data_IF_923531667587
#
_entry.id   IF_923531667587
#
_cell.length_a   1.000
_cell.length_b   1.000
_cell.length_c   1.000
_cell.angle_alpha   90.00
_cell.angle_beta   90.00
_cell.angle_gamma   90.00
#
_symmetry.space_group_name_H-M   'P 1'
#
loop_
_entity.id
_entity.type
_entity.pdbx_description
1 polymer ?
#
# COMPACT_ATOMS: atom_id res chain seq x y z
N UNK A 1 -27.66 -49.19 38.86
CA UNK A 1 -27.98 -48.79 40.08
C UNK A 1 -26.88 -48.31 40.60
N UNK A 2 -26.16 -47.06 40.79
CA UNK A 2 -26.40 -45.81 41.07
C UNK A 2 -25.35 -45.28 40.30
N UNK A 3 -25.51 -43.93 39.48
CA UNK A 3 -25.88 -42.56 39.56
C UNK A 3 -24.47 -42.09 39.86
N UNK A 4 -23.48 -41.10 38.57
CA UNK A 4 -24.00 -40.05 37.91
C UNK A 4 -23.13 -39.25 39.42
N UNK A 5 -22.64 -38.24 38.29
CA UNK A 5 -21.99 -36.89 38.70
C UNK A 5 -20.93 -36.42 40.09
N UNK A 6 -19.77 -35.60 39.05
CA UNK A 6 -19.15 -34.39 39.42
C UNK A 6 -17.75 -34.97 38.98
N UNK A 7 -17.19 -33.95 37.29
CA UNK A 7 -16.90 -32.71 36.95
C UNK A 7 -15.56 -32.42 38.08
N UNK A 8 -14.95 -31.97 37.00
CA UNK A 8 -13.97 -30.87 36.68
C UNK A 8 -12.51 -31.14 37.42
N UNK A 9 -11.06 -30.89 36.86
CA UNK A 9 -10.89 -30.60 36.06
C UNK A 9 -9.14 -30.61 35.91
N UNK A 10 -8.19 -30.51 35.06
CA UNK A 10 -7.57 -29.66 34.82
C UNK A 10 -6.44 -29.86 33.50
N UNK A 11 -6.96 -28.90 32.65
CA UNK A 11 -6.39 -28.28 31.35
C UNK A 11 -5.23 -28.61 31.82
N UNK A 12 -4.09 -28.88 30.73
CA UNK A 12 -3.00 -27.68 30.40
C UNK A 12 -2.50 -27.79 28.74
N UNK A 13 -3.31 -26.98 28.10
CA UNK A 13 -3.32 -26.79 26.64
C UNK A 13 -1.58 -26.61 26.12
N UNK A 14 -1.01 -27.49 25.32
CA UNK A 14 -0.26 -27.22 24.48
C UNK A 14 -0.83 -26.70 23.23
N UNK A 15 -1.17 -25.68 23.44
CA UNK A 15 -1.26 -25.01 22.42
C UNK A 15 0.25 -24.26 21.79
N UNK A 16 0.30 -25.12 20.80
CA UNK A 16 1.24 -24.04 20.09
C UNK A 16 0.85 -23.24 19.48
N UNK A 17 0.75 -21.86 20.08
CA UNK A 17 0.79 -20.62 19.14
C UNK A 17 2.32 -20.40 18.61
N UNK A 18 2.16 -21.55 17.47
CA UNK A 18 3.22 -20.98 15.93
C UNK A 18 2.34 -19.45 15.84
N UNK A 19 3.57 -18.22 16.61
CA UNK A 19 3.27 -17.40 16.18
C UNK A 19 3.93 -17.31 14.73
N UNK A 20 3.79 -17.43 13.78
CA UNK A 20 4.27 -17.38 12.32
C UNK A 20 4.16 -16.12 11.99
N UNK A 21 5.99 -15.44 12.22
CA UNK A 21 6.16 -14.17 11.55
C UNK A 21 5.69 -14.17 10.46
N UNK A 22 4.39 -14.08 9.80
CA UNK A 22 3.83 -13.70 9.00
C UNK A 22 4.20 -12.35 8.92
N UNK A 23 5.04 -11.92 7.74
CA UNK A 23 5.84 -10.38 7.11
C UNK A 23 3.97 -10.28 6.70
N UNK A 24 3.54 -9.27 7.05
CA UNK A 24 2.35 -8.96 6.62
C UNK A 24 2.52 -8.51 5.11
N UNK A 25 2.62 -9.29 4.55
CA UNK A 25 2.58 -9.16 2.77
C UNK A 25 0.93 -8.50 2.42
N UNK A 26 1.19 -7.62 2.17
CA UNK A 26 -0.29 -6.86 1.63
C UNK A 26 -1.34 -7.70 1.05
N UNK A 27 -2.64 -7.87 1.12
CA UNK A 27 -3.38 -8.88 0.19
C UNK A 27 -4.01 -7.85 -0.82
N UNK A 28 -3.10 -8.99 -2.10
CA UNK A 28 -4.01 -8.68 -3.49
C UNK A 28 -5.69 -8.45 -3.37
N UNK A 29 -5.86 -6.90 -4.20
CA UNK A 29 -7.06 -6.40 -4.00
C UNK A 29 -7.43 -5.34 -4.26
N UNK A 30 -8.53 -4.63 -3.99
CA UNK A 30 -8.94 -3.08 -4.43
C UNK A 30 -8.80 -2.30 -3.25
N UNK A 31 -7.93 -0.94 -3.07
CA UNK A 31 -7.80 -0.17 -2.17
C UNK A 31 -7.93 1.34 -2.34
N UNK A 32 -8.71 1.64 -1.60
CA UNK A 32 -8.38 3.59 -1.34
C UNK A 32 -6.91 3.19 -0.56
N UNK A 33 -5.87 4.44 -1.01
CA UNK A 33 -4.88 4.34 -0.69
C UNK A 33 -4.64 6.51 -0.07
N UNK A 34 -4.53 6.14 1.36
CA UNK A 34 -4.51 7.75 2.03
C UNK A 34 -2.90 8.20 2.74
N UNK A 35 -2.50 9.12 2.50
CA UNK A 35 -1.14 9.87 3.36
C UNK A 35 -1.90 9.06 4.87
N UNK A 36 -0.93 9.11 5.65
CA UNK A 36 -1.03 9.45 6.76
C UNK A 36 -0.69 10.22 7.66
N UNK A 37 -0.02 11.42 7.07
CA UNK A 37 -0.28 12.87 7.51
C UNK A 37 -1.75 13.33 7.70
N UNK A 38 -1.64 14.62 8.62
CA UNK A 38 -2.99 14.78 8.49
C UNK A 38 -3.36 16.80 7.74
N UNK A 39 -3.82 16.93 7.39
CA UNK A 39 -5.33 15.77 6.97
C UNK A 39 -4.86 14.73 5.92
N UNK A 40 -6.09 13.59 6.16
CA UNK A 40 -5.37 12.28 5.33
C UNK A 40 -6.21 12.07 4.18
N UNK A 41 -5.78 13.36 3.25
CA UNK A 41 -6.01 12.78 1.61
C UNK A 41 -5.77 11.69 0.95
N UNK A 42 -6.71 11.34 0.61
CA UNK A 42 -6.85 10.04 -0.22
C UNK A 42 -6.35 10.51 -2.01
N UNK A 43 -5.15 9.45 -2.28
CA UNK A 43 -4.37 9.68 -3.59
C UNK A 43 -5.22 9.13 -4.56
N UNK A 44 -5.13 9.90 -5.74
CA UNK A 44 -5.27 9.62 -7.00
C UNK A 44 -5.05 9.59 -8.35
N UNK A 45 -5.51 9.48 -9.27
CA UNK A 45 -4.84 9.91 -10.69
C UNK A 45 -5.67 11.66 -11.03
N UNK A 46 -4.81 12.49 -11.82
CA UNK A 46 -5.21 13.36 -11.81
C UNK A 46 -5.87 13.19 -13.44
N UNK A 47 -6.97 14.10 -13.29
CA UNK A 47 -8.25 14.09 -14.23
C UNK A 47 -7.56 14.44 -15.49
N UNK A 48 -6.52 14.99 -15.70
CA UNK A 48 -5.43 16.06 -16.83
C UNK A 48 -6.05 14.88 -18.13
N UNK A 49 -5.77 15.36 -19.19
CA UNK A 49 -6.31 14.84 -20.54
C UNK A 49 -4.29 14.11 -21.25
N UNK A 50 -3.87 14.32 -20.57
CA UNK A 50 -2.54 13.91 -20.71
C UNK A 50 -1.85 12.43 -20.81
N UNK A 51 -1.62 11.84 -21.50
CA UNK A 51 -0.64 10.52 -21.98
C UNK A 51 -0.34 10.14 -20.82
N UNK A 52 0.58 10.42 -19.82
CA UNK A 52 0.94 10.91 -18.32
C UNK A 52 0.08 11.37 -17.30
N UNK A 53 -0.45 10.51 -16.16
CA UNK A 53 -1.68 11.52 -15.38
C UNK A 53 -0.85 11.73 -13.93
N UNK A 54 -0.34 12.85 -13.78
CA UNK A 54 0.02 12.23 -12.10
C UNK A 54 -0.76 11.86 -10.85
N UNK A 55 0.36 11.37 -10.05
CA UNK A 55 -0.67 10.54 -8.82
C UNK A 55 -0.68 11.79 -8.21
N UNK A 56 -1.85 12.42 -7.49
CA UNK A 56 -1.88 13.59 -6.62
C UNK A 56 -2.60 13.03 -5.63
N UNK A 57 -2.38 13.81 -4.60
CA UNK A 57 -3.48 14.10 -3.45
C UNK A 57 -5.54 14.70 -4.07
N UNK A 58 -6.53 13.76 -3.35
CA UNK A 58 -7.66 14.03 -3.97
C UNK A 58 -7.66 13.91 -5.73
N UNK A 59 -6.90 13.02 -5.80
CA UNK A 59 -7.32 12.91 -7.42
C UNK A 59 -8.55 12.23 -7.42
N UNK A 60 -8.98 12.16 -9.01
CA UNK A 60 -10.56 11.62 -9.66
C UNK A 60 -10.47 10.09 -9.35
N UNK A 61 -9.01 9.17 -10.33
CA UNK A 61 -9.25 7.91 -9.72
C UNK A 61 -8.52 7.37 -8.91
N UNK A 62 -9.27 7.20 -7.74
CA UNK A 62 -8.94 7.01 -6.08
C UNK A 62 -9.05 5.58 -5.63
N UNK A 63 -9.48 4.79 -6.65
CA UNK A 63 -9.43 2.89 -6.76
C UNK A 63 -8.28 2.53 -7.10
N UNK A 64 -7.37 1.79 -6.50
CA UNK A 64 -5.79 1.29 -6.66
C UNK A 64 -6.01 -0.08 -6.67
N UNK A 65 -5.71 -0.90 -7.96
CA UNK A 65 -5.74 -2.19 -7.50
C UNK A 65 -4.45 -2.50 -7.48
N UNK A 66 -4.30 -3.72 -6.33
CA UNK A 66 -2.68 -3.98 -6.34
C UNK A 66 -2.83 -5.65 -6.22
N UNK A 67 -1.77 -5.97 -6.84
CA UNK A 67 -1.09 -7.60 -7.00
C UNK A 67 -0.14 -7.66 -6.75
N UNK A 68 0.11 -8.51 -6.09
CA UNK A 68 1.55 -9.24 -5.38
C UNK A 68 2.34 -9.88 -6.54
N UNK A 69 3.38 -9.80 -6.37
CA UNK A 69 4.56 -10.35 -7.55
C UNK A 69 5.22 -11.46 -6.83
N UNK A 70 5.65 -12.88 -7.12
CA UNK A 70 6.43 -14.14 -6.17
C UNK A 70 7.62 -13.68 -5.86
N UNK A 71 8.06 -12.17 -6.11
CA UNK A 71 9.17 -11.77 -4.78
C UNK A 71 8.79 -11.03 -3.70
N UNK A 72 7.78 -11.06 -3.76
CA UNK A 72 6.71 -10.19 -2.67
C UNK A 72 6.73 -8.38 -2.98
N UNK A 73 7.35 -8.27 -3.82
CA UNK A 73 6.55 -6.83 -4.37
C UNK A 73 5.50 -6.71 -4.65
N UNK A 74 4.87 -5.68 -4.98
CA UNK A 74 3.43 -5.03 -5.46
C UNK A 74 3.53 -4.19 -6.79
N UNK A 75 2.42 -4.59 -7.44
CA UNK A 75 2.02 -3.97 -8.68
C UNK A 75 0.98 -2.69 -8.14
N UNK A 76 0.83 -1.63 -8.79
CA UNK A 76 -0.46 -0.53 -8.13
C UNK A 76 -0.72 -0.11 -9.78
N UNK A 77 -1.79 -0.56 -9.70
CA UNK A 77 -2.79 0.54 -11.57
C UNK A 77 -4.17 0.66 -10.62
N UNK A 78 -4.69 1.34 -11.79
CA UNK A 78 -6.10 2.00 -11.77
C UNK A 78 -6.43 1.63 -13.47
N UNK A 79 -7.79 1.36 -12.76
CA UNK A 79 -8.57 0.93 -14.01
C UNK A 79 -9.14 -0.51 -14.21
N UNK A 80 -9.85 -1.13 -14.92
CA UNK A 80 -10.68 -2.11 -14.84
C UNK A 80 -9.87 -3.24 -15.79
N UNK A 81 -10.30 -4.31 -15.49
CA UNK A 81 -9.44 -6.10 -16.51
C UNK A 81 -9.38 -5.73 -17.81
N UNK A 82 -9.86 -4.55 -18.11
CA UNK A 82 -9.46 -4.17 -19.41
C UNK A 82 -8.55 -3.41 -20.43
N UNK A 83 -8.30 -2.63 -19.37
CA UNK A 83 -7.96 -1.14 -19.40
C UNK A 83 -7.17 -1.09 -18.30
N UNK A 84 -5.88 -1.05 -18.04
CA UNK A 84 -4.80 -0.51 -16.37
C UNK A 84 -3.73 0.21 -17.04
N UNK A 85 -3.88 1.05 -16.29
CA UNK A 85 -2.84 2.12 -15.99
C UNK A 85 -2.06 2.49 -14.66
N UNK A 86 -0.51 1.65 -14.93
CA UNK A 86 0.54 1.35 -14.48
C UNK A 86 1.23 2.18 -13.44
N UNK A 87 1.21 2.41 -11.96
CA UNK A 87 2.09 4.30 -11.44
C UNK A 87 3.14 4.00 -11.80
N UNK A 88 4.35 4.43 -12.11
CA UNK A 88 5.63 4.52 -12.45
C UNK A 88 5.88 5.92 -12.75
N UNK A 89 7.57 5.95 -12.63
CA UNK A 89 8.21 6.83 -12.74
C UNK A 89 8.34 8.16 -13.71
N UNK A 90 8.13 8.83 -13.79
CA UNK A 90 8.50 9.69 -15.10
C UNK A 90 9.64 10.18 -15.40
N UNK A 91 10.06 10.80 -16.05
CA UNK A 91 11.66 11.06 -16.08
C UNK A 91 11.95 12.23 -14.93
N UNK A 92 11.28 13.32 -14.50
CA UNK A 92 11.63 14.24 -13.41
C UNK A 92 11.47 13.23 -12.47
N UNK A 93 11.22 11.77 -12.17
CA UNK A 93 10.79 11.33 -10.56
C UNK A 93 9.33 11.51 -9.84
N UNK A 94 8.48 11.95 -11.03
CA UNK A 94 6.84 12.32 -10.25
C UNK A 94 6.56 10.67 -11.05
N UNK A 95 5.42 10.71 -9.82
CA UNK A 95 4.35 9.07 -10.00
C UNK A 95 3.38 9.96 -10.98
N UNK A 96 3.25 8.85 -12.24
CA UNK A 96 2.40 9.20 -12.82
C UNK A 96 1.85 7.85 -13.04
N UNK A 97 0.26 8.07 -13.58
CA UNK A 97 -0.24 6.25 -13.93
C UNK A 97 0.27 6.88 -15.80
N UNK A 98 0.48 5.58 -16.28
CA UNK A 98 0.63 5.63 -17.67
C UNK A 98 -0.20 3.79 -18.25
N UNK A 99 -1.29 4.13 -19.10
CA UNK A 99 -1.35 2.76 -20.10
C UNK A 99 -1.06 1.99 -20.73
N UNK A 100 0.35 3.10 -21.17
CA UNK A 100 1.01 1.70 -21.63
C UNK A 100 2.56 1.20 -21.09
N UNK A 101 2.52 1.49 -19.93
CA UNK A 101 3.80 1.19 -18.99
C UNK A 101 3.75 -0.78 -18.39
N UNK A 102 4.91 -1.30 -18.52
CA UNK A 102 5.24 -2.14 -18.04
C UNK A 102 5.16 -1.89 -16.52
N UNK A 103 4.22 -3.02 -15.87
CA UNK A 103 4.00 -2.71 -14.40
C UNK A 103 5.07 -2.93 -13.81
N UNK A 104 4.98 -1.14 -13.09
CA UNK A 104 6.40 -1.18 -11.93
C UNK A 104 6.11 -2.09 -10.79
N UNK A 105 7.37 -2.59 -10.34
CA UNK A 105 7.52 -3.41 -8.75
C UNK A 105 7.57 -2.60 -7.98
N UNK A 106 7.13 -2.21 -6.81
CA UNK A 106 6.96 -1.31 -5.74
C UNK A 106 7.46 -2.16 -4.75
N UNK A 107 8.50 -1.91 -3.74
CA UNK A 107 8.38 -2.85 -2.25
C UNK A 107 7.69 -2.00 -1.10
N UNK A 108 6.36 -2.83 -0.82
CA UNK A 108 5.87 -2.01 0.19
C UNK A 108 6.10 -2.70 1.98
N UNK A 109 6.63 -2.03 2.88
CA UNK A 109 7.07 -2.63 4.28
C UNK A 109 6.05 -1.43 4.97
N UNK A 110 5.65 -2.57 6.28
CA UNK A 110 4.83 -2.22 7.39
C UNK A 110 6.02 -1.24 7.96
N UNK A 111 5.82 -0.08 8.26
CA UNK A 111 6.44 0.82 9.22
C UNK A 111 5.74 0.92 10.59
N UNK A 112 4.49 1.32 11.04
CA UNK A 112 4.43 1.29 12.22
C UNK A 112 2.86 1.52 12.20
N UNK A 113 1.95 0.81 13.28
CA UNK A 113 0.53 0.75 13.37
C UNK A 113 0.12 -0.23 11.91
N UNK A 114 -1.12 0.31 11.61
CA UNK A 114 -1.88 -0.26 10.27
C UNK A 114 -1.13 0.41 8.98
N UNK A 115 0.41 1.26 9.03
CA UNK A 115 0.84 2.60 8.17
C UNK A 115 1.65 1.69 7.37
N UNK A 116 2.21 1.71 6.01
CA UNK A 116 3.48 1.49 5.17
C UNK A 116 4.07 2.40 4.56
N UNK A 117 5.27 1.76 4.28
CA UNK A 117 6.21 2.71 3.06
C UNK A 117 5.69 2.02 1.76
N UNK A 118 5.96 2.56 0.47
CA UNK A 118 5.98 2.47 -0.78
C UNK A 118 7.08 2.77 -1.19
N UNK A 119 7.95 1.94 -1.54
CA UNK A 119 9.55 1.81 -1.83
C UNK A 119 10.32 1.83 -2.98
N UNK A 120 10.83 2.66 -3.89
CA UNK A 120 11.62 2.43 -5.30
C UNK A 120 12.23 0.64 -4.28
N UNK A 121 12.49 -0.23 -5.54
CA UNK A 121 12.99 -1.23 -5.49
C UNK A 121 14.61 -1.71 -5.41
N UNK A 122 14.86 -0.52 -5.23
CA UNK A 122 16.39 -0.23 -4.82
C UNK A 122 16.85 -0.48 -3.50
N UNK A 123 17.10 -1.55 -2.68
CA UNK A 123 17.78 -1.22 -1.24
C UNK A 123 19.16 -0.84 -0.96
N UNK A 124 18.91 0.16 -1.44
CA UNK A 124 20.02 1.17 -1.14
C UNK A 124 19.70 2.10 -0.37
N UNK A 125 20.22 2.98 0.95
CA UNK A 125 20.25 3.22 1.89
C UNK A 125 21.16 4.53 1.40
N UNK A 126 19.86 6.10 1.61
CA UNK A 126 18.75 6.08 2.08
C UNK A 126 17.73 5.55 1.29
N UNK A 127 16.66 5.33 1.94
CA UNK A 127 15.61 4.75 1.18
C UNK A 127 15.16 5.58 0.09
N UNK A 128 14.54 5.28 -0.94
CA UNK A 128 13.56 6.22 -1.72
C UNK A 128 11.91 5.61 -1.84
N UNK A 129 10.88 6.44 -1.62
CA UNK A 129 9.92 5.86 -1.72
C UNK A 129 8.76 7.41 -1.70
N UNK A 130 7.58 6.51 -2.13
CA UNK A 130 6.50 7.56 -2.86
C UNK A 130 6.07 8.74 -1.18
N UNK A 131 6.05 9.81 -1.29
CA UNK A 131 5.78 11.01 -0.77
C UNK A 131 4.99 12.07 -1.08
N UNK A 132 4.39 12.86 -0.45
CA UNK A 132 4.13 14.43 -0.60
C UNK A 132 4.90 15.15 0.18
N UNK A 133 4.29 16.26 -0.54
CA UNK A 133 5.08 17.56 -0.26
C UNK A 133 4.28 18.77 1.04
N UNK A 134 3.36 18.15 1.13
CA UNK A 134 2.00 18.14 1.84
C UNK A 134 0.71 18.07 1.60
N UNK A 135 -0.38 17.86 2.62
CA UNK A 135 -2.14 17.45 2.30
C UNK A 135 -2.60 18.35 1.72
N UNK A 136 -1.95 19.12 1.01
CA UNK A 136 -3.16 20.17 0.46
C UNK A 136 -3.62 19.48 -1.00
N UNK A 137 -4.86 19.87 -1.64
CA UNK A 137 -5.26 18.93 -2.70
C UNK A 137 -4.20 19.58 -3.84
N UNK A 138 -4.78 17.88 -4.79
CA UNK A 138 -3.16 18.29 -6.01
C UNK A 138 -2.00 18.23 -5.82
N UNK A 139 -1.58 18.16 -4.20
CA UNK A 139 -0.02 17.80 -4.40
C UNK A 139 -0.09 16.46 -4.55
N UNK A 140 1.13 16.63 -5.50
CA UNK A 140 2.34 15.14 -6.04
C UNK A 140 2.26 14.30 -5.39
N UNK A 141 2.13 13.50 -5.99
CA UNK A 141 3.58 12.02 -4.79
C UNK A 141 4.42 12.05 -6.22
N UNK A 142 5.67 12.11 -4.92
CA UNK A 142 7.25 12.09 -5.90
C UNK A 142 7.79 11.09 -4.92
N UNK A 143 8.69 10.50 -5.71
CA UNK A 143 9.83 9.69 -4.77
C UNK A 143 10.84 10.72 -3.98
N UNK A 144 10.71 10.23 -2.86
CA UNK A 144 11.76 11.40 -1.90
C UNK A 144 12.44 10.38 -0.74
N UNK A 145 13.85 10.48 -0.66
CA UNK A 145 15.05 9.89 -0.32
C UNK A 145 14.90 9.69 1.43
N UNK A 146 14.30 8.54 2.42
CA UNK A 146 14.61 8.95 4.11
C UNK A 146 15.49 7.52 4.34
N UNK A 147 15.33 7.84 5.82
CA UNK A 147 16.34 6.84 6.15
C UNK A 147 15.27 6.09 7.82
N UNK A 148 14.27 7.10 7.76
CA UNK A 148 13.31 7.17 8.93
C UNK A 148 11.59 8.07 8.36
N UNK A 149 11.06 7.20 7.91
CA UNK A 149 10.23 8.06 7.39
C UNK A 149 8.91 8.92 8.34
N UNK A 150 9.01 9.81 7.23
CA UNK A 150 7.93 10.63 7.98
C UNK A 150 6.27 10.77 7.70
N UNK A 151 5.52 11.39 8.36
CA UNK A 151 3.59 10.85 8.28
C UNK A 151 3.74 11.31 7.16
N UNK A 152 4.23 12.37 5.82
CA UNK A 152 4.42 12.33 4.37
C UNK A 152 4.50 11.35 3.36
N UNK A 153 5.15 10.57 3.96
CA UNK A 153 5.78 8.89 3.73
C UNK A 153 5.36 7.71 4.01
N UNK A 154 4.42 7.84 4.76
CA UNK A 154 3.72 6.64 5.42
C UNK A 154 2.24 6.49 4.79
N UNK A 155 1.76 5.22 4.52
CA UNK A 155 0.50 5.29 3.35
C UNK A 155 -0.11 4.45 4.10
N UNK A 156 -1.82 4.45 4.31
CA UNK A 156 -2.67 3.84 4.91
C UNK A 156 -3.41 2.82 3.45
N UNK A 157 -3.68 1.46 3.83
CA UNK A 157 -4.41 0.66 2.48
C UNK A 157 -5.90 0.46 3.38
N UNK A 158 -6.57 0.95 2.68
CA UNK A 158 -8.16 1.09 3.26
C UNK A 158 -8.95 0.09 1.94
N UNK A 159 -9.14 -1.31 2.27
CA UNK A 159 -9.39 -2.52 1.18
C UNK A 159 -11.19 -1.79 1.24
N UNK A 160 -11.32 -2.75 0.01
CA UNK A 160 -12.91 -2.23 -0.83
C UNK A 160 -13.67 -3.89 -1.17
N UNK A 161 -14.18 -4.19 -0.28
CA UNK A 161 -14.95 -5.40 -0.19
C UNK A 161 -15.42 -5.43 -1.03
N UNK A 162 -15.10 -6.82 -2.19
CA UNK A 162 -16.35 -6.99 -3.32
C UNK A 162 -17.20 -7.66 -3.28
#
# INVERSE_FOLDING_TARGET
MALLTRLLALELSAVLSLRAVIAFAMSEGKYHIQVAADPKPFIGMDSSPAPLKPVVTDGSDNLWTVKQLPDGSITIAVGDSGHQGFVQLDEGGNLVVSDEATPFAWSVKLAEGDTYTIEFPNHIRPTRGWSIKNSEPKSAVILRTFDIPMPEQLWEFIPVEE
#
